data_IF_194489035816
#
_entry.id   IF_194489035816
#
_cell.length_a   1.000
_cell.length_b   1.000
_cell.length_c   1.000
_cell.angle_alpha   90.00
_cell.angle_beta   90.00
_cell.angle_gamma   90.00
#
_symmetry.space_group_name_H-M   'P 1'
#
loop_
_entity.id
_entity.type
_entity.pdbx_description
1 polymer ?
#
# COMPACT_ATOMS: atom_id res chain seq x y z
N UNK A 1 -31.72 15.86 2.19
CA UNK A 1 -30.37 16.66 1.70
C UNK A 1 -29.92 14.66 2.42
N UNK A 2 -30.03 13.86 1.73
CA UNK A 2 -29.00 12.78 2.23
C UNK A 2 -27.42 12.80 3.25
N UNK A 3 -27.72 12.51 4.37
CA UNK A 3 -26.33 12.55 5.14
C UNK A 3 -25.90 11.76 5.16
N UNK A 4 -24.92 11.34 3.72
CA UNK A 4 -24.06 10.69 3.79
C UNK A 4 -22.79 10.50 4.78
N UNK A 5 -22.93 9.87 5.80
CA UNK A 5 -22.14 9.37 7.06
C UNK A 5 -20.73 9.15 6.72
N UNK A 6 -19.86 9.94 7.29
CA UNK A 6 -18.61 9.41 6.44
C UNK A 6 -18.21 7.86 7.11
N UNK A 7 -18.31 7.28 8.21
CA UNK A 7 -18.79 6.19 8.08
C UNK A 7 -18.61 4.85 7.26
N UNK A 8 -19.72 5.36 6.62
CA UNK A 8 -19.92 4.38 5.46
C UNK A 8 -18.76 4.00 4.55
N UNK A 9 -18.21 5.44 4.03
CA UNK A 9 -16.94 5.59 2.54
C UNK A 9 -16.01 4.22 3.37
N UNK A 10 -15.87 4.38 4.86
CA UNK A 10 -14.48 3.57 5.16
C UNK A 10 -14.92 2.17 5.26
N UNK A 11 -15.90 1.81 5.36
CA UNK A 11 -16.72 0.20 5.84
C UNK A 11 -16.15 0.05 3.58
N UNK A 12 -16.62 0.50 2.92
CA UNK A 12 -16.40 0.32 1.39
C UNK A 12 -14.77 -0.23 1.14
N UNK A 13 -13.98 0.87 1.63
CA UNK A 13 -12.47 0.27 1.07
C UNK A 13 -11.89 -0.23 2.32
N UNK A 14 -12.17 -0.73 3.29
CA UNK A 14 -12.26 -1.62 4.62
C UNK A 14 -12.23 -3.01 3.84
N UNK A 15 -13.59 -3.24 3.26
CA UNK A 15 -14.66 -4.09 2.32
C UNK A 15 -13.28 -4.46 1.34
N UNK A 16 -13.23 -3.73 0.39
CA UNK A 16 -12.58 -4.02 -0.89
C UNK A 16 -10.56 -4.25 -0.27
N UNK A 17 -9.89 -4.02 0.07
CA UNK A 17 -9.18 -4.18 1.10
C UNK A 17 -9.11 -6.07 2.05
N UNK A 18 -9.78 -6.13 2.31
CA UNK A 18 -10.15 -7.57 3.08
C UNK A 18 -10.42 -8.44 1.76
N UNK A 19 -10.93 -8.24 0.78
CA UNK A 19 -11.62 -8.76 0.09
C UNK A 19 -10.47 -9.36 -1.01
N UNK A 20 -9.53 -8.58 -1.35
CA UNK A 20 -8.19 -8.68 -2.06
C UNK A 20 -7.16 -8.90 -1.51
N UNK A 21 -7.07 -9.19 -0.17
CA UNK A 21 -6.02 -10.28 0.96
C UNK A 21 -6.73 -11.59 0.76
N UNK A 22 -8.04 -11.89 1.08
CA UNK A 22 -8.55 -13.17 0.64
C UNK A 22 -8.03 -13.87 -0.35
N UNK A 23 -8.57 -13.17 -1.67
CA UNK A 23 -7.99 -13.94 -2.69
C UNK A 23 -6.98 -14.04 -3.43
N UNK A 24 -5.88 -12.73 -2.54
CA UNK A 24 -4.08 -13.28 -2.70
C UNK A 24 -3.55 -13.72 -1.76
N UNK A 25 -4.34 -14.41 -0.94
CA UNK A 25 -3.62 -15.63 -0.12
C UNK A 25 -2.56 -16.46 -0.36
N UNK A 26 -1.64 -16.59 -0.50
CA UNK A 26 -1.24 -15.96 0.87
C UNK A 26 -0.46 -15.34 1.07
N UNK A 27 -0.01 -14.35 0.08
CA UNK A 27 0.74 -13.10 0.03
C UNK A 27 0.68 -12.26 0.49
N UNK A 28 -0.88 -11.74 0.70
CA UNK A 28 -0.38 -10.47 1.66
C UNK A 28 -1.03 -10.92 3.19
N UNK A 29 -1.23 -12.15 3.65
CA UNK A 29 -1.76 -12.67 4.90
C UNK A 29 -0.89 -11.68 6.27
N UNK A 30 0.77 -11.44 5.88
CA UNK A 30 1.30 -11.00 6.70
C UNK A 30 1.14 -9.34 7.05
N UNK A 31 0.65 -8.65 6.02
CA UNK A 31 0.53 -7.15 5.78
C UNK A 31 -1.22 -6.68 5.98
N UNK A 32 -1.26 -5.94 7.64
CA UNK A 32 -2.61 -5.38 8.34
C UNK A 32 -3.43 -5.15 7.33
N UNK A 33 -4.91 -4.63 7.46
CA UNK A 33 -5.55 -4.48 6.75
C UNK A 33 -5.27 -2.80 6.30
N UNK A 34 -5.31 -2.31 7.53
CA UNK A 34 -5.21 -0.74 7.57
C UNK A 34 -3.97 -0.06 7.04
N UNK A 35 -2.60 -0.54 6.90
CA UNK A 35 -1.37 -0.54 6.09
C UNK A 35 -1.48 -0.55 4.71
N UNK A 36 -2.69 -1.61 4.21
CA UNK A 36 -2.53 -1.50 2.37
C UNK A 36 -3.19 -0.99 1.84
N UNK A 37 -2.12 0.01 0.99
CA UNK A 37 -2.84 1.29 0.01
C UNK A 37 -3.26 0.84 -1.32
N UNK A 38 -3.97 1.37 -1.28
CA UNK A 38 -5.01 1.10 -2.79
C UNK A 38 -4.79 2.83 -3.28
N UNK A 39 -4.24 2.26 -4.67
CA UNK A 39 -4.44 3.50 -5.75
C UNK A 39 -5.45 3.02 -6.97
N UNK A 40 -5.76 4.24 -7.52
CA UNK A 40 -6.63 4.49 -8.57
C UNK A 40 -5.28 4.47 -9.60
N UNK A 41 -5.77 4.04 -10.77
CA UNK A 41 -4.76 4.12 -11.92
C UNK A 41 -5.39 4.06 -13.13
N UNK A 42 -5.40 4.33 -14.07
CA UNK A 42 -5.79 4.19 -15.73
C UNK A 42 -4.58 3.45 -16.91
N UNK A 43 -4.37 2.35 -16.13
CA UNK A 43 -3.50 1.45 -17.21
C UNK A 43 -3.90 0.82 -18.63
N UNK A 44 -3.91 1.00 -19.77
CA UNK A 44 -4.23 0.11 -20.82
C UNK A 44 -3.48 -1.40 -20.57
N UNK A 45 -3.88 -2.52 -20.54
CA UNK A 45 -3.31 -3.95 -20.67
C UNK A 45 -3.01 -4.14 -22.36
N UNK A 46 -2.04 -4.08 -22.68
CA UNK A 46 -1.76 -4.79 -23.60
C UNK A 46 -0.60 -5.68 -23.45
N UNK A 47 -0.50 -6.73 -25.11
CA UNK A 47 0.35 -7.56 -24.55
C UNK A 47 1.88 -7.75 -24.10
N UNK A 48 2.41 -5.90 -23.84
CA UNK A 48 3.64 -5.71 -23.49
C UNK A 48 3.38 -5.71 -22.06
N UNK A 49 2.62 -5.56 -21.19
CA UNK A 49 1.53 -5.16 -19.91
C UNK A 49 1.18 -6.21 -19.02
N UNK A 50 0.46 -7.74 -20.04
CA UNK A 50 0.20 -8.56 -19.68
C UNK A 50 0.86 -9.16 -18.27
N UNK A 51 2.07 -9.29 -18.61
CA UNK A 51 2.87 -10.30 -18.10
C UNK A 51 4.13 -9.69 -16.74
N UNK A 52 4.21 -8.24 -16.95
CA UNK A 52 5.20 -7.63 -15.80
C UNK A 52 4.32 -7.29 -14.61
N UNK A 53 4.81 -7.45 -13.75
CA UNK A 53 4.52 -7.16 -12.39
C UNK A 53 4.97 -5.23 -12.75
N UNK A 54 3.72 -4.86 -13.01
CA UNK A 54 3.80 -3.21 -12.98
C UNK A 54 4.46 -2.03 -11.87
N UNK A 55 5.56 -1.84 -11.73
CA UNK A 55 6.32 -1.16 -10.90
C UNK A 55 5.31 0.23 -10.58
N UNK A 56 4.84 -0.04 -9.40
CA UNK A 56 4.31 1.43 -8.97
C UNK A 56 4.69 2.58 -9.09
N UNK A 57 5.86 2.46 -8.88
CA UNK A 57 7.31 3.68 -9.50
C UNK A 57 6.89 4.18 -10.94
N UNK A 58 6.46 3.37 -11.75
CA UNK A 58 6.21 3.76 -13.14
C UNK A 58 4.73 4.44 -13.48
N UNK A 59 3.84 4.94 -12.58
CA UNK A 59 2.49 4.89 -13.20
C UNK A 59 3.12 6.29 -12.29
N UNK A 60 2.62 7.50 -13.31
CA UNK A 60 2.75 8.38 -12.57
C UNK A 60 1.24 9.30 -12.33
N UNK A 61 0.39 8.65 -13.52
CA UNK A 61 -0.61 9.01 -12.95
C UNK A 61 -1.75 7.85 -12.12
N UNK A 62 -1.22 8.14 -10.98
CA UNK A 62 -2.01 7.09 -9.76
C UNK A 62 -2.39 7.95 -8.65
N UNK A 63 -4.01 8.29 -8.19
CA UNK A 63 -4.31 9.08 -6.78
C UNK A 63 -4.64 8.12 -5.91
N UNK A 64 -4.33 8.08 -4.36
CA UNK A 64 -4.69 7.54 -3.56
C UNK A 64 -6.31 7.50 -3.34
N UNK A 65 -6.43 6.11 -3.17
CA UNK A 65 -8.35 6.07 -2.74
C UNK A 65 -8.64 6.86 -1.57
N UNK A 66 -8.83 7.63 -1.37
CA UNK A 66 -9.14 8.27 0.01
C UNK A 66 -11.10 7.56 0.30
N UNK A 67 -10.74 7.56 1.98
CA UNK A 67 -12.19 6.92 2.49
C UNK A 67 -13.07 7.73 2.29
N UNK A 68 -13.01 9.00 1.74
CA UNK A 68 -13.89 9.99 1.94
C UNK A 68 -14.58 10.07 0.21
N UNK A 69 -13.96 9.02 -0.68
CA UNK A 69 -13.99 9.17 -2.35
C UNK A 69 -15.22 8.14 -2.31
N UNK A 70 -16.52 8.04 -2.79
CA UNK A 70 -17.51 7.32 -3.38
C UNK A 70 -17.22 6.73 -4.53
N UNK A 71 -16.78 5.31 -4.39
CA UNK A 71 -15.98 4.32 -5.15
C UNK A 71 -16.61 4.24 -6.88
N UNK A 72 -18.06 4.88 -6.49
CA UNK A 72 -18.55 4.98 -7.95
C UNK A 72 -18.32 6.36 -8.69
N UNK A 73 -17.92 7.91 -8.01
CA UNK A 73 -17.84 8.66 -8.46
C UNK A 73 -16.15 8.42 -8.86
N UNK A 74 -15.49 7.82 -8.05
CA UNK A 74 -13.99 7.79 -8.76
C UNK A 74 -13.76 6.89 -9.91
N UNK A 75 -14.98 5.68 -10.54
CA UNK A 75 -14.91 4.95 -11.47
C UNK A 75 -15.77 4.83 -12.60
N UNK A 76 -16.86 5.88 -12.32
CA UNK A 76 -18.16 5.51 -12.48
C UNK A 76 -18.92 4.46 -12.81
N UNK A 77 -20.07 4.43 -13.16
CA UNK A 77 -20.83 3.15 -13.62
C UNK A 77 -20.61 1.74 -14.07
N UNK A 78 -19.45 1.98 -15.28
CA UNK A 78 -18.87 1.15 -15.97
C UNK A 78 -16.77 1.77 -16.36
N UNK A 79 -16.20 0.82 -15.27
CA UNK A 79 -15.35 1.10 -16.00
C UNK A 79 -14.58 0.43 -17.01
N UNK A 80 -13.61 1.03 -17.76
CA UNK A 80 -13.16 0.82 -19.21
C UNK A 80 -12.70 -0.13 -19.24
N UNK A 81 -12.69 -1.20 -20.08
CA UNK A 81 -12.22 -2.57 -20.41
C UNK A 81 -10.81 -2.24 -20.60
N UNK A 82 -10.19 -3.61 -20.62
CA UNK A 82 -8.97 -3.74 -20.65
C UNK A 82 -8.09 -2.83 -20.05
N UNK A 83 -7.95 -2.27 -18.78
CA UNK A 83 -7.63 -1.19 -17.84
C UNK A 83 -7.66 -1.44 -16.72
N UNK A 84 -6.28 -1.83 -16.37
CA UNK A 84 -5.66 -1.43 -14.60
C UNK A 84 -6.51 -0.72 -13.57
N UNK A 85 -7.53 -0.62 -13.01
CA UNK A 85 -8.58 0.85 -12.70
C UNK A 85 -7.98 0.87 -10.59
N UNK A 86 -7.50 0.09 -10.07
CA UNK A 86 -7.12 -0.45 -8.69
C UNK A 86 -5.48 -1.28 -8.62
N UNK A 87 -4.78 -0.43 -7.68
CA UNK A 87 -3.21 -1.16 -7.64
C UNK A 87 -3.28 -1.33 -6.12
N UNK A 88 -3.59 -2.28 -5.49
CA UNK A 88 -2.75 -3.20 -3.97
C UNK A 88 -1.44 -3.09 -4.21
N UNK A 89 -0.94 -1.96 -2.78
CA UNK A 89 0.07 -1.91 -2.66
C UNK A 89 0.63 -2.02 -1.12
N UNK A 90 1.81 -2.91 -1.70
CA UNK A 90 2.29 -3.39 0.31
C UNK A 90 3.02 -2.95 0.40
N UNK A 91 3.11 -2.01 2.10
CA UNK A 91 4.03 -0.81 2.82
C UNK A 91 5.67 -1.43 2.29
N UNK A 92 6.32 -0.73 1.87
CA UNK A 92 7.70 -1.24 1.83
C UNK A 92 8.56 -1.47 2.93
N UNK A 93 8.89 -2.85 3.31
CA UNK A 93 9.32 -3.29 4.31
C UNK A 93 10.24 -2.26 4.80
N UNK A 94 10.07 -0.91 5.20
CA UNK A 94 11.58 -0.37 6.06
C UNK A 94 12.57 -1.06 6.15
N UNK A 95 13.68 -0.85 5.83
CA UNK A 95 14.95 -1.16 7.08
C UNK A 95 14.61 -0.88 8.11
N UNK A 96 14.03 -2.13 8.98
CA UNK A 96 13.97 -1.62 10.51
C UNK A 96 15.81 -0.55 10.63
N UNK A 97 15.91 0.49 11.07
CA UNK A 97 16.41 0.95 11.80
C UNK A 97 16.65 0.70 13.38
N UNK A 98 17.26 -0.68 12.90
CA UNK A 98 17.52 -1.00 14.45
C UNK A 98 18.69 -0.24 14.69
N UNK A 99 18.83 1.10 15.42
CA UNK A 99 20.08 1.44 16.03
C UNK A 99 20.88 -0.05 16.42
N UNK A 100 21.48 -0.19 15.58
CA UNK A 100 22.67 -1.36 15.59
C UNK A 100 23.55 -0.60 16.92
N UNK A 101 22.74 -1.26 18.40
CA UNK A 101 24.18 -1.28 19.28
C UNK A 101 24.90 -1.29 18.82
N UNK A 102 26.03 -0.49 18.77
CA UNK A 102 27.59 -0.78 18.92
C UNK A 102 27.80 -0.69 20.17
N UNK A 103 27.44 -1.92 20.92
CA UNK A 103 28.25 -2.50 21.91
C UNK A 103 29.43 -3.37 21.65
N UNK A 104 30.44 -2.66 21.37
CA UNK A 104 31.63 -3.58 21.00
C UNK A 104 32.36 -2.50 21.08
N UNK A 105 32.13 -1.20 21.65
CA UNK A 105 33.74 0.03 21.61
C UNK A 105 33.80 0.49 23.08
N UNK A 106 32.72 0.29 23.91
CA UNK A 106 32.67 1.13 25.38
C UNK A 106 33.15 0.57 26.57
N UNK A 107 34.11 -0.53 26.15
CA UNK A 107 34.88 -0.91 27.09
C UNK A 107 36.49 -1.22 26.98
N UNK A 108 36.75 -0.41 25.98
CA UNK A 108 38.39 0.03 25.84
C UNK A 108 38.82 1.06 26.55
N UNK A 109 37.56 1.96 26.99
CA UNK A 109 38.35 3.59 27.32
C UNK A 109 38.72 3.36 28.71
N UNK A 110 38.50 2.35 29.37
CA UNK A 110 38.27 2.26 30.89
C UNK A 110 39.40 1.63 31.37
N UNK A 111 40.84 1.24 30.33
CA UNK A 111 41.53 0.83 30.55
C UNK A 111 42.83 2.01 30.62
N UNK A 112 42.31 2.98 29.99
CA UNK A 112 43.97 4.37 29.74
C UNK A 112 43.26 5.07 30.61
N UNK A 113 43.65 5.00 32.03
CA UNK A 113 43.53 6.20 32.84
C UNK A 113 44.67 5.45 34.26
N UNK A 114 46.04 6.52 33.70
CA UNK A 114 46.98 6.55 34.23
C UNK A 114 46.55 7.38 35.92
N UNK A 115 46.80 6.98 37.25
CA UNK A 115 46.93 7.33 38.47
C UNK A 115 47.65 9.19 38.06
#
# INVERSE_FOLDING_TARGET
MPLCSPTFLEHVLSTLKKLIKAEKTPKFDDIAVDILTLWKASIPVTAATKHNAMLITRIDDKEELLPMDELLDVFGDTPAKKTVHVIAERPSQGATNIPHVAQGQQLRQSLLQPW
#
